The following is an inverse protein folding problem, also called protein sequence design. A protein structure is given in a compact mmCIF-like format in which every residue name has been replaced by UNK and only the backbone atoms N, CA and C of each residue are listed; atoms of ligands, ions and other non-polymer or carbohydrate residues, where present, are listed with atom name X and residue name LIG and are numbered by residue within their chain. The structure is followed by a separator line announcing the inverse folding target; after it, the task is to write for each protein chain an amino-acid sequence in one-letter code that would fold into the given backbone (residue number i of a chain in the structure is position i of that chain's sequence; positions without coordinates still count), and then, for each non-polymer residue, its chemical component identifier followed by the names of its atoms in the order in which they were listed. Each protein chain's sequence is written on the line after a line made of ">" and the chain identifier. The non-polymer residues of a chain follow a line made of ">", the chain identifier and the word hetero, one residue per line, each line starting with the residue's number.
data_IF_688476234059
#
_entry.id   IF_688476234059
#
_cell.length_a   1.000
_cell.length_b   1.000
_cell.length_c   1.000
_cell.angle_alpha   90.00
_cell.angle_beta   90.00
_cell.angle_gamma   90.00
#
_symmetry.space_group_name_H-M   'P 1'
#
loop_
_entity.id
_entity.type
_entity.pdbx_description
1 polymer ?
#
# COMPACT_ATOMS: atom_id res chain seq x y z
N UNK A 1 -13.50 24.50 2.24
CA UNK A 1 -12.26 24.90 2.34
C UNK A 1 -11.63 23.69 1.49
N UNK A 2 -11.21 24.47 0.38
CA UNK A 2 -10.59 23.50 -0.41
C UNK A 2 -8.99 23.45 -0.25
N UNK A 3 -8.66 22.50 0.27
CA UNK A 3 -7.49 22.20 0.43
C UNK A 3 -6.63 22.11 -0.62
N UNK A 4 -5.53 23.32 -1.12
CA UNK A 4 -5.04 23.40 -2.19
C UNK A 4 -4.08 22.05 -2.68
N UNK A 5 -4.47 21.76 -3.68
CA UNK A 5 -4.04 20.52 -4.27
C UNK A 5 -2.61 20.82 -4.84
N UNK A 6 -1.37 20.78 -4.00
CA UNK A 6 0.08 21.23 -4.22
C UNK A 6 0.63 20.22 -5.00
N UNK A 7 1.42 20.50 -6.16
CA UNK A 7 2.15 19.42 -7.20
C UNK A 7 3.29 19.41 -6.14
N UNK A 8 3.76 17.91 -6.21
CA UNK A 8 4.76 17.23 -5.03
C UNK A 8 5.94 17.70 -5.61
N UNK A 9 7.38 18.07 -5.11
CA UNK A 9 8.32 18.65 -5.47
C UNK A 9 9.19 17.02 -6.09
N UNK A 10 10.12 17.33 -7.38
CA UNK A 10 10.92 16.50 -8.50
C UNK A 10 11.43 15.42 -6.94
N UNK A 11 12.26 16.36 -6.50
CA UNK A 11 13.57 15.20 -5.55
C UNK A 11 12.42 14.51 -4.45
N UNK A 12 11.62 14.81 -3.97
CA UNK A 12 10.69 13.81 -3.34
C UNK A 12 9.94 12.88 -3.98
N UNK A 13 9.11 13.16 -5.31
CA UNK A 13 8.54 11.98 -6.16
C UNK A 13 10.20 11.16 -6.69
N UNK A 14 11.10 11.67 -6.51
CA UNK A 14 12.19 10.35 -7.18
C UNK A 14 12.46 9.68 -5.70
N UNK A 15 12.66 10.30 -4.92
CA UNK A 15 12.80 9.35 -3.39
C UNK A 15 11.90 8.25 -3.51
N UNK A 16 10.55 8.76 -3.39
CA UNK A 16 9.41 7.72 -3.60
C UNK A 16 9.51 6.57 -4.82
N UNK A 17 9.63 7.51 -5.62
CA UNK A 17 10.58 6.20 -6.87
C UNK A 17 11.37 4.95 -6.41
N UNK A 18 12.54 5.62 -5.71
CA UNK A 18 13.77 4.68 -5.01
C UNK A 18 12.95 3.52 -4.53
N UNK A 19 12.11 4.24 -3.31
CA UNK A 19 11.54 3.36 -2.18
C UNK A 19 10.78 2.33 -2.83
N UNK A 20 9.75 2.82 -3.62
CA UNK A 20 8.96 1.88 -4.70
C UNK A 20 9.67 0.72 -5.44
N UNK A 21 11.06 0.89 -5.86
CA UNK A 21 11.89 0.31 -6.79
C UNK A 21 12.43 -1.00 -5.88
N UNK A 22 12.42 -1.09 -4.89
CA UNK A 22 12.74 -1.86 -3.65
C UNK A 22 11.57 -2.86 -3.73
N UNK A 23 10.27 -2.10 -3.85
CA UNK A 23 9.15 -3.19 -3.65
C UNK A 23 8.69 -3.92 -5.14
N UNK A 24 8.43 -3.09 -6.01
CA UNK A 24 8.28 -3.49 -7.37
C UNK A 24 9.74 -3.15 -7.87
N UNK A 25 10.41 -4.39 -9.26
CA UNK A 25 11.21 -3.83 -10.50
C UNK A 25 10.20 -2.29 -10.82
N UNK A 26 11.25 -1.44 -11.33
CA UNK A 26 10.93 -0.04 -11.73
C UNK A 26 10.34 -0.32 -13.12
N UNK A 27 10.17 -1.40 -14.09
CA UNK A 27 9.80 -1.47 -15.07
C UNK A 27 8.53 -2.21 -14.91
N UNK A 28 7.88 -2.23 -13.92
CA UNK A 28 6.46 -2.51 -14.01
C UNK A 28 5.60 -1.62 -13.12
N UNK A 29 6.30 -0.33 -12.81
CA UNK A 29 5.98 0.89 -12.14
C UNK A 29 6.74 2.04 -12.19
N UNK A 30 5.61 3.03 -12.02
CA UNK A 30 6.51 4.66 -12.56
C UNK A 30 5.47 5.59 -11.58
N UNK A 31 6.27 6.18 -10.65
CA UNK A 31 5.43 7.33 -10.18
C UNK A 31 5.48 8.52 -11.03
N UNK A 32 4.03 8.67 -11.27
CA UNK A 32 3.44 10.30 -11.99
C UNK A 32 4.17 11.24 -11.31
N UNK A 33 4.99 12.42 -12.50
CA UNK A 33 5.19 13.83 -12.29
C UNK A 33 4.27 14.31 -11.99
N UNK A 34 2.92 14.03 -12.47
CA UNK A 34 1.70 14.74 -11.87
C UNK A 34 1.30 14.20 -10.23
N UNK A 35 1.65 13.40 -9.80
CA UNK A 35 1.12 13.40 -8.51
C UNK A 35 0.95 14.34 -7.70
N UNK A 36 -0.55 14.14 -6.92
CA UNK A 36 -0.25 15.49 -6.08
C UNK A 36 -0.94 14.54 -4.32
N UNK A 37 -0.55 16.04 -3.55
CA UNK A 37 -0.99 15.78 -2.53
C UNK A 37 -2.18 16.01 -2.34
N UNK A 38 -2.58 14.69 -1.26
CA UNK A 38 -3.80 14.07 -0.58
C UNK A 38 -4.95 13.36 -1.65
N UNK A 39 -4.02 13.29 -2.90
CA UNK A 39 -4.63 12.41 -3.79
C UNK A 39 -4.54 11.01 -3.65
N UNK A 40 -5.36 10.01 -4.27
CA UNK A 40 -4.99 8.64 -3.94
C UNK A 40 -4.83 8.60 -5.66
N UNK A 41 -3.44 7.93 -5.34
CA UNK A 41 -3.00 7.24 -7.35
C UNK A 41 -3.01 6.07 -6.75
N UNK A 42 -3.11 4.97 -7.79
CA UNK A 42 -3.07 3.94 -7.83
C UNK A 42 -2.33 3.46 -8.83
N UNK A 43 -0.86 2.27 -8.62
CA UNK A 43 -0.58 2.29 -10.52
C UNK A 43 -0.58 0.54 -10.22
N UNK A 44 -1.18 0.27 -11.16
CA UNK A 44 -1.18 -1.57 -11.47
C UNK A 44 0.47 -1.78 -11.98
N UNK A 45 1.54 -2.85 -11.84
CA UNK A 45 1.99 -3.60 -11.72
C UNK A 45 1.70 -4.19 -13.60
N UNK A 46 3.23 -3.84 -14.45
CA UNK A 46 2.49 -4.85 -15.65
C UNK A 46 3.10 -6.00 -15.82
N UNK A 47 2.51 -6.80 -14.89
CA UNK A 47 2.43 -8.50 -14.99
C UNK A 47 1.59 -8.96 -16.15
N UNK A 48 1.95 -9.96 -17.05
CA UNK A 48 1.45 -10.52 -18.14
C UNK A 48 0.02 -10.99 -18.05
N UNK A 49 -0.07 -10.91 -16.08
CA UNK A 49 -1.38 -11.39 -15.69
C UNK A 49 -1.63 -9.86 -15.51
N UNK A 50 -3.75 -9.39 -15.67
CA UNK A 50 -3.94 -8.20 -14.91
C UNK A 50 -4.33 -8.55 -13.65
N UNK A 51 -3.96 -7.75 -12.99
CA UNK A 51 -3.93 -7.84 -11.00
C UNK A 51 -3.47 -8.38 -10.31
N UNK A 52 -2.10 -8.89 -11.21
CA UNK A 52 -1.10 -9.26 -9.83
C UNK A 52 -0.21 -8.34 -8.91
N UNK A 53 -0.41 -7.08 -9.19
CA UNK A 53 0.73 -6.63 -8.46
C UNK A 53 0.05 -4.72 -8.70
N UNK A 54 -0.52 -4.40 -7.80
CA UNK A 54 -0.67 -2.88 -7.70
C UNK A 54 -0.12 -2.13 -6.42
N UNK A 55 0.29 -0.66 -6.64
CA UNK A 55 0.20 -0.07 -5.12
C UNK A 55 -0.83 0.86 -5.19
N UNK A 56 -1.48 0.87 -3.97
CA UNK A 56 -2.11 2.29 -4.25
C UNK A 56 -1.92 2.99 -2.88
N UNK A 57 -1.56 4.27 -3.39
CA UNK A 57 -0.55 5.73 -2.33
C UNK A 57 -1.04 6.76 -2.18
N UNK A 58 -1.22 7.35 -1.33
CA UNK A 58 -1.61 8.98 -0.66
C UNK A 58 0.13 9.17 -0.27
N UNK A 59 -0.02 11.07 -0.53
CA UNK A 59 1.18 11.78 -0.24
C UNK A 59 0.41 12.64 0.54
N UNK A 60 0.87 12.92 1.69
CA UNK A 60 0.37 14.08 2.70
C UNK A 60 1.41 14.91 3.41
N UNK A 61 1.69 15.96 4.21
CA UNK A 61 2.55 16.43 4.59
C UNK A 61 2.04 16.33 6.17
N UNK A 62 2.64 16.23 7.02
CA UNK A 62 2.56 16.46 8.78
C UNK A 62 3.97 17.06 9.29
N UNK A 63 4.06 18.30 10.08
CA UNK A 63 4.88 18.43 10.26
C UNK A 63 5.86 18.93 9.24
N UNK A 64 5.55 19.59 8.58
CA UNK A 64 6.28 19.72 6.92
C UNK A 64 7.39 18.83 6.66
N UNK A 65 6.84 17.59 6.54
CA UNK A 65 7.75 16.09 6.24
C UNK A 65 6.86 15.53 5.26
N UNK A 66 7.01 14.99 4.47
CA UNK A 66 6.26 14.42 2.92
C UNK A 66 6.15 12.83 3.87
N UNK A 67 4.73 13.00 3.75
CA UNK A 67 4.63 11.15 4.02
C UNK A 67 3.67 10.87 3.09
N UNK A 68 4.09 9.40 2.73
CA UNK A 68 3.58 7.89 1.64
C UNK A 68 2.80 6.87 2.67
N UNK A 69 1.63 7.41 2.58
CA UNK A 69 0.76 5.88 2.71
C UNK A 69 0.32 5.36 1.57
N UNK A 70 0.51 3.62 1.79
CA UNK A 70 0.35 2.83 0.60
C UNK A 70 -0.14 1.69 1.46
N UNK A 71 -0.77 1.14 0.35
CA UNK A 71 -1.38 -0.48 0.03
C UNK A 71 -0.99 -0.87 -1.36
N UNK A 72 0.11 -2.16 -0.48
CA UNK A 72 0.58 -2.85 -1.75
C UNK A 72 0.08 -4.16 -1.92
N UNK A 73 -0.45 -4.77 -3.12
CA UNK A 73 -1.35 -5.88 -3.04
C UNK A 73 -0.82 -6.58 -4.07
N UNK A 74 0.22 -7.85 -3.95
CA UNK A 74 0.79 -8.45 -4.81
C UNK A 74 -0.12 -10.02 -4.32
N UNK A 75 0.48 -10.83 -5.67
CA UNK A 75 -0.18 -12.38 -5.07
C UNK A 75 0.86 -12.96 -4.36
N UNK A 76 -0.62 -13.55 -3.39
CA UNK A 76 0.10 -14.10 -1.96
C UNK A 76 0.33 -13.11 -1.10
N UNK A 77 0.37 -11.46 -1.42
CA UNK A 77 1.12 -11.05 -0.51
C UNK A 77 0.42 -9.55 -0.17
N UNK A 78 0.48 -8.77 0.83
CA UNK A 78 -0.19 -7.10 0.74
C UNK A 78 0.73 -6.37 1.97
N UNK A 79 1.09 -5.36 1.52
CA UNK A 79 1.70 -4.56 2.66
C UNK A 79 0.84 -3.55 3.07
N UNK A 80 0.44 -2.63 4.27
CA UNK A 80 0.19 -1.59 4.12
C UNK A 80 1.01 -1.07 4.96
N UNK A 81 1.42 0.02 4.73
CA UNK A 81 2.85 0.86 5.27
C UNK A 81 2.86 2.64 5.21
N UNK A 82 3.59 2.88 6.09
CA UNK A 82 3.89 4.46 6.13
C UNK A 82 5.23 4.95 5.67
N UNK A 83 5.58 5.07 4.79
CA UNK A 83 6.84 5.95 4.82
C UNK A 83 6.99 7.01 4.61
N UNK A 84 7.99 7.50 5.51
CA UNK A 84 8.53 9.36 5.50
C UNK A 84 9.80 9.54 4.82
N UNK A 85 9.34 9.99 3.55
CA UNK A 85 10.25 10.69 3.06
C UNK A 85 11.95 11.30 3.20
N UNK A 86 11.17 11.93 3.79
CA UNK A 86 12.85 12.79 4.75
C UNK A 86 13.52 11.93 5.83
N UNK A 87 12.76 11.12 6.34
CA UNK A 87 14.08 10.43 7.16
C UNK A 87 14.30 9.29 6.98
N UNK A 88 13.79 8.91 5.52
CA UNK A 88 13.51 7.55 5.04
C UNK A 88 13.07 6.55 5.64
N UNK A 89 11.94 6.58 7.08
CA UNK A 89 11.72 5.62 7.95
C UNK A 89 10.43 4.86 7.43
N UNK A 90 10.11 3.75 7.50
CA UNK A 90 8.65 2.65 7.09
C UNK A 90 8.27 2.11 8.26
N UNK A 91 6.63 2.37 8.84
CA UNK A 91 6.19 2.10 9.62
C UNK A 91 5.50 0.83 9.26
N UNK A 92 5.27 -0.51 9.59
CA UNK A 92 3.89 -1.07 9.54
C UNK A 92 2.39 -0.46 9.73
N UNK A 93 1.50 -0.55 9.06
CA UNK A 93 0.45 -0.41 9.43
C UNK A 93 -0.80 -1.31 9.69
N UNK A 94 -1.81 -1.33 10.23
CA UNK A 94 -2.39 -2.77 10.50
C UNK A 94 -2.81 -3.22 8.94
N UNK A 95 -2.36 -4.58 8.85
CA UNK A 95 -2.52 -5.54 7.75
C UNK A 95 -3.22 -6.31 7.50
N UNK A 96 -3.42 -7.00 6.67
CA UNK A 96 -4.20 -8.75 6.84
C UNK A 96 -3.33 -9.46 7.46
N UNK A 97 -4.43 -9.94 8.08
CA UNK A 97 -3.66 -11.12 9.13
C UNK A 97 -3.55 -12.93 8.18
N UNK A 98 -2.68 -13.70 8.09
CA UNK A 98 -3.16 -15.13 7.26
C UNK A 98 -3.06 -14.83 6.14
N UNK A 99 -1.84 -13.96 5.67
CA UNK A 99 -1.31 -14.05 4.17
C UNK A 99 -0.93 -15.57 3.88
N UNK A 100 -0.98 -16.65 4.64
CA UNK A 100 -0.82 -18.27 4.16
C UNK A 100 -1.85 -18.81 3.14
N UNK A 101 -1.16 -18.95 2.71
CA UNK A 101 -0.19 -20.04 1.56
C UNK A 101 -0.44 -19.89 -0.16
N UNK A 102 0.64 -20.18 -0.83
CA UNK A 102 0.67 -20.26 -1.86
C UNK A 102 0.30 -21.68 -1.52
N UNK A 103 -0.77 -22.42 -1.66
CA UNK A 103 -1.16 -24.07 -2.06
C UNK A 103 -0.54 -25.25 -1.57
N UNK A 104 0.13 -24.72 -0.19
CA UNK A 104 1.29 -25.63 0.61
C UNK A 104 1.18 -25.28 2.00
N UNK A 105 0.90 -24.63 2.37
CA UNK A 105 0.70 -24.51 3.92
C UNK A 105 -0.86 -25.38 4.40
N UNK A 106 -0.64 -26.54 4.80
CA UNK A 106 -1.71 -27.70 5.12
C UNK A 106 -2.23 -26.82 5.92
N UNK A 107 -4.23 -26.80 5.57
CA UNK A 107 -4.60 -26.31 6.45
C UNK A 107 -5.35 -27.26 7.49
N UNK A 108 -4.42 -28.03 7.82
CA UNK A 108 -5.03 -28.81 8.85
C UNK A 108 -4.72 -28.71 10.39
N UNK A 109 -3.55 -27.65 10.66
CA UNK A 109 -3.70 -27.09 12.10
C UNK A 109 -4.66 -25.51 12.83
N UNK A 110 -4.96 -25.37 11.90
CA UNK A 110 -5.66 -24.25 12.39
C UNK A 110 -7.41 -23.92 12.78
N UNK A 111 -6.98 -23.89 14.14
CA UNK A 111 -8.46 -23.89 14.92
C UNK A 111 -9.21 -23.16 14.69
N UNK A 112 -10.64 -23.74 14.80
CA UNK A 112 -11.67 -23.10 14.47
C UNK A 112 -12.17 -21.39 14.89
N UNK A 113 -11.55 -21.30 16.13
CA UNK A 113 -10.92 -20.08 16.92
C UNK A 113 -10.49 -18.61 16.48
N UNK A 114 -8.97 -19.51 15.88
CA UNK A 114 -8.27 -18.67 15.06
C UNK A 114 -8.77 -18.25 13.80
N UNK A 115 -9.50 -19.37 13.54
CA UNK A 115 -9.82 -18.76 11.92
C UNK A 115 -10.71 -17.82 11.94
N UNK A 116 -12.01 -17.60 12.94
CA UNK A 116 -12.64 -16.76 13.46
C UNK A 116 -12.25 -15.24 13.61
N UNK A 117 -10.91 -15.60 14.32
CA UNK A 117 -10.12 -14.22 14.90
C UNK A 117 -9.58 -13.46 14.15
N UNK A 118 -8.93 -14.28 13.14
CA UNK A 118 -8.02 -13.91 11.77
C UNK A 118 -9.20 -12.85 10.75
N UNK A 119 -10.70 -13.86 10.54
CA UNK A 119 -11.52 -13.38 9.81
C UNK A 119 -11.97 -12.53 10.48
N UNK A 120 -11.83 -12.34 11.54
CA UNK A 120 -12.85 -10.82 11.96
C UNK A 120 -12.26 -9.47 11.85
N UNK A 121 -10.37 -9.79 11.96
CA UNK A 121 -9.54 -9.02 12.00
C UNK A 121 -9.08 -8.67 10.21
N UNK A 122 -9.26 -9.50 9.27
CA UNK A 122 -9.32 -8.75 8.27
C UNK A 122 -10.41 -8.76 7.39
N UNK A 123 -11.53 -8.52 8.17
CA UNK A 123 -12.79 -7.48 8.07
C UNK A 123 -12.87 -6.00 8.26
N UNK A 124 -12.14 -5.95 9.96
CA UNK A 124 -11.46 -4.69 10.07
C UNK A 124 -10.57 -4.13 8.98
N UNK A 125 -9.72 -4.68 8.92
CA UNK A 125 -8.55 -4.04 7.94
C UNK A 125 -9.04 -3.86 6.66
N UNK A 126 -9.92 -4.86 6.29
CA UNK A 126 -10.62 -4.38 4.86
C UNK A 126 -11.93 -2.91 4.74
N UNK A 127 -12.47 -3.25 5.85
CA UNK A 127 -13.12 -1.76 5.87
C UNK A 127 -12.20 -0.59 6.25
N UNK A 128 -11.04 -0.28 7.40
CA UNK A 128 -10.00 0.52 7.06
C UNK A 128 -9.56 0.98 5.76
N UNK A 129 -8.91 -0.08 5.05
CA UNK A 129 -8.53 0.48 3.69
C UNK A 129 -9.46 1.19 2.63
N UNK A 130 -10.28 0.38 2.71
CA UNK A 130 -12.13 0.96 1.73
C UNK A 130 -12.12 2.23 2.50
N UNK A 131 -12.27 2.90 3.81
CA UNK A 131 -12.61 4.17 4.48
C UNK A 131 -11.31 5.08 3.79
N UNK A 132 -10.25 4.51 3.60
CA UNK A 132 -8.63 4.84 3.28
C UNK A 132 -8.76 5.20 1.69
N UNK A 133 -9.60 4.86 1.15
CA UNK A 133 -10.19 4.47 -0.14
C UNK A 133 -8.64 3.36 -0.96
N UNK A 134 -7.88 2.69 -0.51
CA UNK A 134 -6.58 2.44 -1.13
C UNK A 134 -7.46 1.03 -1.41
N UNK A 135 -9.01 0.28 -1.36
CA UNK A 135 -9.52 -0.78 -1.44
C UNK A 135 -10.70 -0.21 -2.08
N UNK A 136 -11.13 -1.03 -3.20
CA UNK A 136 -12.76 -0.27 -3.80
C UNK A 136 -13.75 -1.10 -2.31
N UNK A 137 -15.10 -1.38 -2.63
CA UNK A 137 -15.75 -1.41 -1.70
C UNK A 137 -16.55 -2.98 -2.15
#
# INVERSE_FOLDING_TARGET
>A
MEEEIKKIAKPVLAKLQEHFDILIPRNLFLVSPDTQLKKINTIYGSTSVKGNISITFKLFMLEDQYICEYFLQADGFTEHRRYNIYTDRVEMLENFEGQFAASGVDDEDMDYEEFTRIRKHNDKVRKLLIKKRFMRK
#
